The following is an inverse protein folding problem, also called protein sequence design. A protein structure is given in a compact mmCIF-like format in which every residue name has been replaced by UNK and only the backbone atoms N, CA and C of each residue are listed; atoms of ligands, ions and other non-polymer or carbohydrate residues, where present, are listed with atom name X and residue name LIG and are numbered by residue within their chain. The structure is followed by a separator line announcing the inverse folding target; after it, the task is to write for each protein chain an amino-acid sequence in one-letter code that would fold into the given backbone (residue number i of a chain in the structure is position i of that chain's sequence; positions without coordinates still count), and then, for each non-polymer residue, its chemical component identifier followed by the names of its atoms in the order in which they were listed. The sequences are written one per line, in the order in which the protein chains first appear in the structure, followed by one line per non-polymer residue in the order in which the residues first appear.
data_IF_186600976651
#
_entry.id   IF_186600976651
#
_cell.length_a   1.000
_cell.length_b   1.000
_cell.length_c   1.000
_cell.angle_alpha   90.00
_cell.angle_beta   90.00
_cell.angle_gamma   90.00
#
_symmetry.space_group_name_H-M   'P 1'
#
loop_
_entity.id
_entity.type
_entity.pdbx_description
1 polymer ?
#
# COMPACT_ATOMS: atom_id res chain seq x y z
N UNK A 1 -11.43 -0.95 0.31
CA UNK A 1 -10.96 -0.19 -1.07
C UNK A 1 -11.53 -0.08 -1.89
N UNK A 2 -11.38 0.71 -2.94
CA UNK A 2 -12.20 1.08 -4.08
C UNK A 2 -10.69 0.69 -5.27
N UNK A 3 -11.07 -1.09 -5.21
CA UNK A 3 -10.49 -1.63 -6.17
C UNK A 3 -9.85 -1.34 -7.61
N UNK A 4 -10.80 -0.67 -8.38
CA UNK A 4 -10.57 -0.37 -9.36
C UNK A 4 -9.78 1.44 -9.60
N UNK A 5 -10.15 1.95 -8.89
CA UNK A 5 -9.68 3.43 -8.04
C UNK A 5 -8.24 3.64 -7.87
N UNK A 6 -7.60 2.28 -6.90
CA UNK A 6 -6.25 1.73 -6.16
C UNK A 6 -5.73 1.60 -6.97
N UNK A 7 -6.12 0.62 -8.41
CA UNK A 7 -5.43 0.33 -9.55
C UNK A 7 -5.09 0.63 -10.55
N UNK A 8 -5.84 1.73 -10.75
CA UNK A 8 -5.28 2.90 -11.90
C UNK A 8 -4.82 4.06 -11.02
N UNK A 9 -4.87 4.11 -10.03
CA UNK A 9 -3.63 5.07 -8.91
C UNK A 9 -2.13 4.72 -9.21
N UNK A 10 -2.06 2.92 -8.81
CA UNK A 10 -1.29 2.95 -8.57
C UNK A 10 -0.01 2.31 -10.43
N UNK A 11 -1.10 2.03 -11.30
CA UNK A 11 -0.80 2.21 -12.51
C UNK A 11 -0.08 3.45 -13.03
N UNK A 12 -0.44 4.86 -12.56
CA UNK A 12 -0.21 6.47 -12.89
C UNK A 12 1.06 6.34 -12.88
N UNK A 13 2.38 5.44 -11.67
CA UNK A 13 3.91 5.80 -11.72
C UNK A 13 4.30 4.44 -12.44
N UNK A 14 5.74 5.59 -12.82
CA UNK A 14 6.68 3.96 -13.04
C UNK A 14 6.28 2.86 -12.67
N UNK A 15 6.06 2.16 -14.08
CA UNK A 15 6.48 0.31 -13.57
C UNK A 15 5.13 0.13 -12.82
N UNK A 16 4.40 1.01 -12.57
CA UNK A 16 2.95 0.46 -11.56
C UNK A 16 2.01 -0.74 -12.13
N UNK A 17 1.80 -0.78 -13.34
CA UNK A 17 1.69 -2.39 -13.64
C UNK A 17 1.75 -3.33 -13.51
N UNK A 18 3.03 -3.78 -13.13
CA UNK A 18 3.91 -4.45 -12.25
C UNK A 18 3.31 -4.74 -11.24
N UNK A 19 3.02 -3.59 -9.94
CA UNK A 19 2.67 -3.76 -9.02
C UNK A 19 1.19 -3.61 -8.32
N UNK A 20 0.32 -3.07 -9.29
CA UNK A 20 -1.18 -3.30 -9.18
C UNK A 20 -2.02 -4.11 -8.51
N UNK A 21 -1.63 -5.38 -9.63
CA UNK A 21 -2.35 -6.53 -8.87
C UNK A 21 -1.85 -7.02 -7.97
N UNK A 22 -0.77 -6.82 -7.57
CA UNK A 22 0.03 -7.49 -6.18
C UNK A 22 -0.34 -6.42 -5.11
N UNK A 23 -0.62 -5.42 -4.75
CA UNK A 23 -0.72 -4.12 -3.54
C UNK A 23 -2.52 -4.38 -3.51
N UNK A 24 -3.37 -4.36 -4.60
CA UNK A 24 -4.75 -4.41 -4.31
C UNK A 24 -4.84 -6.10 -3.93
N UNK A 25 -4.35 -6.78 -4.26
CA UNK A 25 -4.56 -8.18 -3.86
C UNK A 25 -4.42 -8.44 -2.23
N UNK A 26 -3.11 -7.29 -1.73
CA UNK A 26 -2.74 -7.58 -0.53
C UNK A 26 -3.39 -7.21 0.94
N UNK A 27 -4.28 -5.74 0.15
CA UNK A 27 -5.15 -4.62 0.92
C UNK A 27 -6.52 -5.97 1.27
N UNK A 28 -6.71 -6.32 0.22
CA UNK A 28 -7.79 -6.96 -0.18
C UNK A 28 -7.97 -7.67 0.99
N UNK A 29 -6.81 -8.82 1.21
CA UNK A 29 -5.99 -10.09 1.61
C UNK A 29 -6.46 -9.21 3.42
N UNK A 30 -5.91 -8.52 3.44
CA UNK A 30 -5.86 -8.02 4.92
C UNK A 30 -7.00 -7.08 5.29
N UNK A 31 -8.33 -6.48 4.23
CA UNK A 31 -9.21 -6.43 4.65
C UNK A 31 -10.39 -7.15 5.47
N UNK A 32 -10.09 -8.51 4.41
CA UNK A 32 -11.01 -10.01 4.97
C UNK A 32 -10.84 -10.10 6.57
N UNK A 33 -8.92 -10.06 7.14
CA UNK A 33 -9.05 -10.32 8.36
C UNK A 33 -9.08 -9.89 9.20
N UNK A 34 -9.67 -8.30 9.01
CA UNK A 34 -9.90 -7.36 10.12
C UNK A 34 -11.68 -7.01 10.38
N UNK A 35 -12.56 -7.56 8.74
CA UNK A 35 -13.75 -7.20 8.78
C UNK A 35 -14.55 -7.32 9.55
N UNK A 36 -14.31 -7.68 10.86
CA UNK A 36 -15.21 -7.68 12.44
C UNK A 36 -14.96 -6.54 13.24
N UNK A 37 -13.47 -6.07 13.11
CA UNK A 37 -13.59 -4.48 13.49
C UNK A 37 -14.54 -3.37 13.09
N UNK A 38 -15.20 -2.94 14.02
CA UNK A 38 -16.69 -2.22 14.08
C UNK A 38 -15.77 -0.47 14.01
N UNK A 39 -14.79 -0.17 14.82
CA UNK A 39 -14.26 0.74 14.82
C UNK A 39 -13.57 1.76 13.47
N UNK A 40 -14.31 1.84 12.23
CA UNK A 40 -13.37 2.10 11.12
C UNK A 40 -12.29 2.71 11.38
N UNK A 41 -12.02 3.47 12.30
CA UNK A 41 -10.36 3.70 12.55
C UNK A 41 -9.49 2.84 12.90
N UNK A 42 -9.69 1.90 13.73
CA UNK A 42 -8.98 0.98 14.38
C UNK A 42 -8.67 0.09 12.99
N UNK A 43 -10.05 -0.58 12.72
CA UNK A 43 -10.10 -1.23 11.47
C UNK A 43 -8.62 -1.18 10.45
N UNK A 44 -9.32 0.09 9.88
CA UNK A 44 -8.35 0.69 8.74
C UNK A 44 -6.49 0.65 9.22
N UNK A 45 -5.95 0.89 10.56
CA UNK A 45 -4.82 0.79 11.05
C UNK A 45 -4.44 -0.90 11.37
N UNK A 46 -5.13 -1.33 11.68
CA UNK A 46 -5.00 -2.90 11.56
C UNK A 46 -4.75 -3.23 10.16
N UNK A 47 -5.51 -3.20 9.11
CA UNK A 47 -5.24 -3.58 7.45
C UNK A 47 -4.00 -3.00 7.01
N UNK A 48 -3.53 -1.48 7.72
CA UNK A 48 -2.55 -0.82 7.15
C UNK A 48 -0.81 -1.53 8.08
N UNK A 49 -1.34 -2.06 9.37
CA UNK A 49 -0.55 -2.24 10.21
C UNK A 49 -0.23 -3.96 9.39
N UNK A 50 -0.68 -4.51 8.55
CA UNK A 50 -0.96 -6.10 7.82
C UNK A 50 0.00 -5.63 6.32
N UNK A 51 -1.08 -4.61 6.43
CA UNK A 51 0.09 -4.63 4.78
C UNK A 51 1.43 -3.83 4.44
N UNK A 52 1.67 -3.31 5.87
CA UNK A 52 2.93 -2.69 5.56
C UNK A 52 3.85 -4.28 5.84
N UNK A 53 3.19 -5.26 6.71
CA UNK A 53 4.11 -6.19 7.15
C UNK A 53 4.18 -7.24 5.88
N UNK A 54 3.24 -7.18 5.01
CA UNK A 54 2.95 -8.16 3.82
C UNK A 54 4.03 -7.14 3.10
N UNK A 55 3.94 -6.21 2.80
CA UNK A 55 5.07 -5.90 1.67
C UNK A 55 6.86 -6.13 2.59
N UNK A 56 7.05 -5.76 3.53
CA UNK A 56 8.23 -6.12 4.00
C UNK A 56 8.30 -7.89 3.42
N UNK A 57 7.77 -8.80 4.01
CA UNK A 57 7.66 -9.80 3.98
C UNK A 57 8.27 -10.29 1.95
N UNK A 58 7.84 -9.55 1.49
CA UNK A 58 7.91 -9.75 -0.07
C UNK A 58 8.82 -8.57 -0.53
N UNK A 59 9.41 -8.07 0.16
CA UNK A 59 10.99 -7.55 -0.39
C UNK A 59 10.24 -6.12 -1.45
N UNK A 60 8.97 -5.88 -1.24
CA UNK A 60 7.90 -4.52 -1.68
C UNK A 60 8.61 -3.62 -1.10
N UNK A 61 8.31 -3.27 0.48
CA UNK A 61 8.70 -1.92 1.29
C UNK A 61 9.91 -1.71 0.68
N UNK A 62 9.64 -0.46 0.44
CA UNK A 62 10.93 0.51 0.43
C UNK A 62 11.78 1.27 1.49
N UNK A 63 13.24 1.40 1.76
CA UNK A 63 13.51 1.16 2.89
C UNK A 63 13.33 2.89 3.50
N UNK A 64 13.32 3.52 4.57
CA UNK A 64 13.01 4.67 4.78
C UNK A 64 13.95 6.01 4.32
N UNK A 65 15.70 5.29 3.62
CA UNK A 65 16.48 6.31 2.84
C UNK A 65 15.56 6.68 1.69
N UNK A 66 14.97 5.48 0.35
CA UNK A 66 15.12 5.28 -0.30
C UNK A 66 12.94 6.46 -0.54
N UNK A 67 12.61 6.46 0.65
CA UNK A 67 11.80 7.02 0.70
C UNK A 67 12.17 8.84 0.67
N UNK A 68 13.53 9.14 1.93
CA UNK A 68 13.59 10.37 1.93
C UNK A 68 14.38 11.02 0.56
N UNK A 69 14.97 10.12 0.48
CA UNK A 69 15.47 10.48 -1.57
C UNK A 69 14.54 11.07 -2.28
N UNK A 70 13.22 10.05 -2.49
CA UNK A 70 12.44 10.46 -3.31
C UNK A 70 11.71 11.68 -2.99
N UNK A 71 11.12 11.64 -1.83
CA UNK A 71 10.94 13.23 -1.24
C UNK A 71 11.79 13.83 -1.48
N UNK A 72 12.98 14.39 -1.14
CA UNK A 72 13.90 15.27 -1.48
C UNK A 72 14.03 15.74 -3.06
N UNK A 73 14.15 14.84 -3.83
CA UNK A 73 13.94 15.15 -4.87
C UNK A 73 12.61 15.59 -5.24
N UNK A 74 11.36 15.07 -5.22
CA UNK A 74 10.21 15.67 -5.37
C UNK A 74 9.98 17.57 -5.07
N UNK A 75 10.41 17.30 -3.74
CA UNK A 75 10.52 18.76 -3.18
C UNK A 75 10.68 19.83 -3.89
N UNK A 76 12.11 19.78 -4.65
CA UNK A 76 13.43 20.66 -5.55
C UNK A 76 12.81 20.86 -6.35
N UNK A 77 11.49 20.14 -7.49
CA UNK A 77 10.79 20.62 -8.64
C UNK A 77 9.45 21.26 -8.45
#
# INVERSE_FOLDING_TARGET
MHHENTEKFIKSFPNGEILAQHLVKFIHECEKQHDAEEDHCVRILRIAECFRDTCRRRDLAPTMEMLLAEFIMQAER
#
